data_IF_496341854005
#
_entry.id   IF_496341854005
#
_cell.length_a   1.000
_cell.length_b   1.000
_cell.length_c   1.000
_cell.angle_alpha   90.00
_cell.angle_beta   90.00
_cell.angle_gamma   90.00
#
_symmetry.space_group_name_H-M   'P 1'
#
loop_
_entity.id
_entity.type
_entity.pdbx_description
1 polymer ?
#
# COMPACT_ATOMS: atom_id res chain seq x y z
N UNK A 1 6.83 7.57 -21.86
CA UNK A 1 5.35 8.39 -21.10
C UNK A 1 4.72 7.83 -20.43
N UNK A 2 3.90 6.81 -20.75
CA UNK A 2 3.00 6.91 -19.44
C UNK A 2 3.17 6.00 -18.25
N UNK A 3 4.73 5.82 -18.05
CA UNK A 3 5.53 5.11 -17.17
C UNK A 3 5.10 5.73 -15.58
N UNK A 4 4.66 7.28 -15.81
CA UNK A 4 4.52 8.09 -14.35
C UNK A 4 2.73 7.87 -13.91
N UNK A 5 1.94 6.95 -14.31
CA UNK A 5 0.98 7.05 -13.92
C UNK A 5 1.14 5.86 -12.83
N UNK A 6 0.06 6.82 -11.50
CA UNK A 6 -0.01 6.64 -10.50
C UNK A 6 -0.96 5.32 -10.07
N UNK A 7 -1.12 4.10 -10.73
CA UNK A 7 -1.81 3.34 -10.61
C UNK A 7 -2.00 2.49 -9.49
N UNK A 8 -1.00 2.42 -8.71
CA UNK A 8 -0.72 0.88 -8.12
C UNK A 8 -1.22 1.95 -5.63
N UNK A 9 -1.30 1.48 -5.16
CA UNK A 9 -1.54 1.87 -3.61
C UNK A 9 -0.99 0.20 -3.30
N UNK A 10 -1.25 0.31 -2.06
CA UNK A 10 -0.24 -0.71 -1.08
C UNK A 10 -1.40 -1.10 -0.65
N UNK A 11 -1.75 -2.68 -0.29
CA UNK A 11 -2.40 -3.23 0.59
C UNK A 11 -1.91 -3.65 1.86
N UNK A 12 -2.73 -3.68 2.82
CA UNK A 12 -1.86 -4.14 4.50
C UNK A 12 -3.21 -5.07 4.41
N UNK A 13 -2.35 -6.29 5.19
CA UNK A 13 -2.92 -7.14 5.88
C UNK A 13 -2.58 -7.62 6.96
N UNK A 14 -3.49 -7.10 8.11
CA UNK A 14 -2.78 -7.58 9.41
C UNK A 14 -2.70 -9.13 9.79
N UNK A 15 -2.11 -9.63 10.21
CA UNK A 15 -1.41 -11.26 10.62
C UNK A 15 -2.84 -11.92 11.36
N UNK A 16 -3.50 -12.99 11.13
CA UNK A 16 -4.25 -13.55 12.00
C UNK A 16 -5.22 -12.89 11.53
N UNK A 17 -5.89 -11.72 10.74
CA UNK A 17 -7.01 -11.86 10.44
C UNK A 17 -7.49 -12.42 8.79
N UNK A 18 -8.85 -12.28 8.57
CA UNK A 18 -9.27 -12.26 7.00
C UNK A 18 -9.17 -11.26 6.34
N UNK A 19 -8.68 -11.71 4.78
CA UNK A 19 -8.01 -10.79 4.10
C UNK A 19 -9.51 -9.82 3.53
N UNK A 20 -10.50 -9.80 4.17
CA UNK A 20 -11.38 -9.72 3.80
C UNK A 20 -11.46 -8.31 4.57
N UNK A 21 -10.70 -8.32 5.90
CA UNK A 21 -10.30 -6.82 6.39
C UNK A 21 -9.15 -6.32 5.77
N UNK A 22 -8.54 -6.61 5.13
CA UNK A 22 -7.04 -5.67 4.32
C UNK A 22 -8.08 -4.62 4.17
N UNK A 23 -7.07 -3.65 3.94
CA UNK A 23 -7.12 -2.10 4.26
C UNK A 23 -5.76 -1.54 3.31
N UNK A 24 -6.22 -0.37 2.67
CA UNK A 24 -5.60 0.31 1.61
C UNK A 24 -4.48 0.91 2.78
N UNK A 25 -3.26 1.24 2.08
CA UNK A 25 -2.11 2.20 2.95
C UNK A 25 -2.93 3.84 2.54
N UNK A 26 -3.01 4.92 2.99
CA UNK A 26 -4.01 5.94 2.79
C UNK A 26 -3.27 7.34 3.46
N UNK A 27 -3.34 8.22 3.20
CA UNK A 27 -3.26 9.65 3.67
C UNK A 27 -3.47 9.77 5.20
N UNK A 28 -2.87 10.09 6.25
CA UNK A 28 -3.36 10.30 7.34
C UNK A 28 -4.04 11.55 7.12
N UNK A 29 -4.51 12.78 6.06
CA UNK A 29 -5.02 13.87 6.79
C UNK A 29 -6.46 13.68 6.50
N UNK A 30 -6.87 12.67 5.20
CA UNK A 30 -7.81 12.39 4.42
C UNK A 30 -8.56 11.32 3.63
N UNK A 31 -7.50 10.42 4.50
CA UNK A 31 -7.96 8.96 5.11
C UNK A 31 -8.60 8.48 3.01
N UNK A 32 -7.69 9.05 2.15
CA UNK A 32 -7.53 9.03 0.99
C UNK A 32 -6.34 7.80 0.67
N UNK A 33 -6.56 6.74 -0.41
CA UNK A 33 -5.56 5.67 -0.73
C UNK A 33 -4.56 6.55 -1.73
N UNK A 34 -3.75 6.29 -0.94
CA UNK A 34 -2.36 7.03 -1.32
C UNK A 34 -1.76 6.28 -2.73
N UNK A 35 -2.00 6.94 -3.95
CA UNK A 35 -1.60 6.31 -5.41
C UNK A 35 -0.11 6.37 -5.82
N UNK A 36 0.16 5.03 -6.41
CA UNK A 36 1.92 5.68 -6.70
C UNK A 36 2.39 4.96 -8.34
N UNK A 37 3.11 5.50 -8.63
CA UNK A 37 4.06 4.21 -9.89
C UNK A 37 4.24 3.36 -8.86
N UNK A 38 4.71 2.17 -10.03
CA UNK A 38 5.14 1.05 -9.55
C UNK A 38 6.33 1.01 -8.60
N UNK A 39 6.92 1.50 -9.53
CA UNK A 39 8.60 1.99 -8.71
C UNK A 39 8.53 2.74 -7.30
N UNK A 40 7.72 3.34 -7.53
CA UNK A 40 7.63 4.34 -6.08
C UNK A 40 6.75 3.23 -5.29
N UNK A 41 5.54 2.99 -5.31
CA UNK A 41 5.44 1.78 -4.43
C UNK A 41 6.40 1.04 -3.87
N UNK A 42 7.26 0.36 -4.43
CA UNK A 42 8.01 -0.25 -4.06
C UNK A 42 9.00 0.00 -3.18
N UNK A 43 9.49 1.25 -3.43
CA UNK A 43 10.16 2.32 -2.32
C UNK A 43 9.57 2.36 -1.01
N UNK A 44 8.70 3.04 -0.93
CA UNK A 44 6.92 3.53 -0.26
C UNK A 44 6.84 1.96 0.44
N UNK A 45 7.04 0.96 0.15
CA UNK A 45 6.53 -0.02 0.95
C UNK A 45 7.70 -0.89 1.90
N UNK A 46 8.72 -0.41 1.49
CA UNK A 46 9.92 -0.97 2.72
C UNK A 46 9.80 0.63 3.56
N UNK A 47 9.18 1.51 3.44
CA UNK A 47 9.22 2.37 4.86
C UNK A 47 8.33 2.14 5.32
N UNK A 48 6.27 1.60 4.80
CA UNK A 48 5.73 0.90 5.17
C UNK A 48 5.94 -0.09 6.25
N UNK A 49 6.62 -1.17 5.83
CA UNK A 49 7.06 -2.27 6.34
C UNK A 49 7.36 -1.85 7.64
N UNK A 50 8.68 -0.87 7.91
CA UNK A 50 9.24 -0.25 9.18
C UNK A 50 8.60 0.27 9.98
N UNK A 51 7.39 0.97 9.22
CA UNK A 51 6.68 1.34 10.40
C UNK A 51 4.75 0.51 10.51
N UNK A 52 4.88 -0.30 10.26
CA UNK A 52 3.64 -1.52 10.84
C UNK A 52 4.20 -2.55 11.73
N UNK A 53 5.74 -2.88 11.29
CA UNK A 53 6.29 -3.84 12.21
C UNK A 53 5.93 -5.41 11.34
N UNK A 54 5.75 -6.20 12.18
CA UNK A 54 5.85 -7.76 11.52
C UNK A 54 4.58 -8.40 11.93
N UNK A 55 3.63 -7.85 12.23
CA UNK A 55 2.21 -7.97 12.38
C UNK A 55 1.19 -7.91 10.65
N UNK A 56 1.86 -7.08 10.15
CA UNK A 56 1.64 -7.28 8.76
C UNK A 56 2.32 -7.40 8.08
N UNK A 57 1.49 -7.76 6.58
CA UNK A 57 2.34 -8.19 5.42
C UNK A 57 1.79 -7.01 4.39
N UNK A 58 2.32 -7.01 3.40
CA UNK A 58 2.05 -6.07 2.26
C UNK A 58 2.43 -6.37 0.95
N UNK A 59 1.60 -5.78 0.11
CA UNK A 59 1.07 -6.01 -1.65
C UNK A 59 1.20 -4.71 -2.14
N UNK A 60 2.10 -4.90 -3.38
CA UNK A 60 1.50 -3.38 -3.85
C UNK A 60 0.63 -4.02 -4.74
N UNK A 61 -0.88 -3.06 -4.89
CA UNK A 61 -2.07 -3.64 -6.20
C UNK A 61 -1.91 -2.60 -7.10
N UNK A 62 -3.23 -2.67 -8.06
CA UNK A 62 -3.26 -2.05 -9.06
C UNK A 62 -4.44 -1.68 -8.53
N UNK A 63 -4.63 -0.10 -8.66
CA UNK A 63 -6.27 0.38 -8.31
C UNK A 63 -7.14 0.48 -9.17
N UNK A 64 -7.05 0.35 -10.55
CA UNK A 64 -7.63 0.28 -12.00
C UNK A 64 -8.58 -1.06 -12.06
#
# INVERSE_FOLDING_TARGET
>A
MANNLKRYGIMIHRKGTSYEDDFWFTDNKHFQIRSFSHDAAEAVLKIVKIQYGNDYSFRIRRLD
#
